data_IF_654196115186
#
_entry.id   IF_654196115186
#
_cell.length_a   1.000
_cell.length_b   1.000
_cell.length_c   1.000
_cell.angle_alpha   90.00
_cell.angle_beta   90.00
_cell.angle_gamma   90.00
#
_symmetry.space_group_name_H-M   'P 1'
#
loop_
_entity.id
_entity.type
_entity.pdbx_description
1 polymer ?
#
# COMPACT_ATOMS: atom_id res chain seq x y z
N UNK A 1 13.86 14.52 5.30
CA UNK A 1 13.91 13.14 4.81
C UNK A 1 12.61 12.10 5.41
N UNK A 2 11.26 12.25 4.56
CA UNK A 2 10.12 11.78 4.76
C UNK A 2 10.33 9.91 4.51
N UNK A 3 9.82 8.94 5.19
CA UNK A 3 10.17 7.67 5.14
C UNK A 3 9.25 7.44 3.90
N UNK A 4 9.53 6.92 2.32
CA UNK A 4 8.55 6.61 1.27
C UNK A 4 8.09 5.59 1.30
N UNK A 5 8.92 5.03 2.10
CA UNK A 5 8.38 3.34 2.11
C UNK A 5 8.01 3.00 3.79
N UNK A 6 7.54 1.88 4.12
CA UNK A 6 7.07 1.60 5.75
C UNK A 6 6.97 0.05 5.90
N UNK A 7 7.85 -0.84 6.60
CA UNK A 7 6.45 -2.25 7.03
C UNK A 7 5.28 -2.26 7.31
N UNK A 8 4.76 -3.41 6.51
CA UNK A 8 3.49 -3.40 6.99
C UNK A 8 3.14 -3.56 8.21
N UNK A 9 3.46 -4.11 9.14
CA UNK A 9 3.44 -4.05 10.32
C UNK A 9 3.42 -2.59 10.76
N UNK A 10 4.15 -1.64 10.29
CA UNK A 10 4.28 -0.51 10.93
C UNK A 10 3.32 0.18 10.17
N UNK A 11 3.28 0.10 9.19
CA UNK A 11 1.72 0.65 8.36
C UNK A 11 0.75 0.71 9.52
N UNK A 12 0.05 -0.97 9.52
CA UNK A 12 -0.80 -1.13 10.10
C UNK A 12 -0.71 -0.95 11.55
N UNK A 13 0.21 -0.76 12.49
CA UNK A 13 0.07 -0.02 13.31
C UNK A 13 -0.05 1.59 14.12
N UNK A 14 0.36 2.29 12.88
CA UNK A 14 0.09 3.56 12.78
C UNK A 14 -0.76 3.93 12.01
N UNK A 15 -1.57 3.50 11.20
CA UNK A 15 -3.16 3.45 10.72
C UNK A 15 -4.31 3.33 11.57
N UNK A 16 -4.34 1.83 12.36
CA UNK A 16 -4.93 1.04 13.03
C UNK A 16 -5.45 0.29 12.38
N UNK A 17 -5.10 0.19 10.75
CA UNK A 17 -5.88 -0.91 9.83
C UNK A 17 -4.95 -2.31 9.88
N UNK A 18 -5.81 -3.22 10.04
CA UNK A 18 -5.30 -4.46 9.93
C UNK A 18 -4.96 -4.81 8.62
N UNK A 19 -3.62 -6.40 9.07
CA UNK A 19 -3.32 -6.57 7.80
C UNK A 19 -4.59 -7.67 7.02
N UNK A 20 -5.38 -8.06 7.50
CA UNK A 20 -6.59 -8.58 6.67
C UNK A 20 -7.47 -7.50 5.78
N UNK A 21 -7.36 -5.97 6.11
CA UNK A 21 -8.22 -5.02 5.40
C UNK A 21 -7.02 -4.74 4.50
N UNK A 22 -5.90 -4.56 4.35
CA UNK A 22 -4.97 -4.35 3.30
C UNK A 22 -4.84 -5.62 2.35
N UNK A 23 -4.66 -6.92 3.16
CA UNK A 23 -4.73 -7.93 2.47
C UNK A 23 -6.14 -8.12 1.24
N UNK A 24 -7.37 -7.49 1.85
CA UNK A 24 -8.68 -7.46 0.97
C UNK A 24 -8.59 -6.30 -0.24
N UNK A 25 -7.96 -5.04 0.04
CA UNK A 25 -7.38 -4.30 -0.79
C UNK A 25 -6.58 -4.76 -1.74
N UNK A 26 -6.20 -5.31 -1.82
CA UNK A 26 -4.95 -5.98 -2.70
C UNK A 26 -5.91 -7.28 -3.59
N UNK A 27 -6.66 -7.87 -2.84
CA UNK A 27 -7.70 -9.10 -3.27
C UNK A 27 -8.58 -8.29 -4.20
N UNK A 28 -9.10 -7.21 -4.34
CA UNK A 28 -10.08 -6.21 -5.16
C UNK A 28 -8.82 -5.56 -6.04
N UNK A 29 -7.76 -5.48 -6.53
CA UNK A 29 -7.40 -4.64 -7.20
C UNK A 29 -7.31 -3.10 -6.79
N UNK A 30 -7.44 -3.20 -5.49
CA UNK A 30 -7.46 -1.42 -4.58
C UNK A 30 -5.98 -1.09 -4.96
N UNK A 31 -5.44 -2.31 -4.14
CA UNK A 31 -3.87 -1.61 -4.03
C UNK A 31 -3.62 -2.84 -5.02
N UNK A 32 -1.96 -2.61 -5.20
CA UNK A 32 -1.49 -3.81 -6.20
C UNK A 32 0.24 -3.74 -5.80
N UNK A 33 0.98 -4.85 -5.74
CA UNK A 33 2.05 -5.28 -5.98
C UNK A 33 3.00 -4.74 -6.63
N UNK A 34 3.87 -3.99 -6.06
CA UNK A 34 4.76 -3.63 -7.22
C UNK A 34 4.27 -1.61 -6.86
N UNK A 35 3.31 -1.40 -6.62
CA UNK A 35 2.74 0.21 -6.70
C UNK A 35 2.90 0.51 -5.55
N UNK A 36 1.61 -0.20 -4.76
CA UNK A 36 1.33 0.06 -3.37
C UNK A 36 2.52 -0.26 -2.26
N UNK A 37 1.87 -1.80 -2.35
CA UNK A 37 2.75 -2.70 -1.58
C UNK A 37 3.88 -3.10 -2.39
N UNK A 38 5.29 -3.09 -1.67
CA UNK A 38 6.55 -3.64 -2.14
C UNK A 38 7.18 -5.04 -1.55
N UNK A 39 7.33 -6.06 -2.27
CA UNK A 39 8.50 -7.01 -2.51
C UNK A 39 9.68 -6.67 -2.16
N UNK A 40 10.81 -6.60 -1.01
CA UNK A 40 11.87 -5.76 -0.86
C UNK A 40 12.74 -7.09 -0.72
N UNK A 41 13.37 -7.72 -1.76
CA UNK A 41 14.80 -8.30 -1.93
C UNK A 41 14.83 -9.01 -0.51
N UNK A 42 14.90 -10.20 -0.17
CA UNK A 42 15.73 -10.64 1.55
C UNK A 42 14.94 -10.19 2.57
N UNK A 43 13.77 -9.69 1.71
CA UNK A 43 12.72 -8.98 3.49
C UNK A 43 11.74 -10.13 3.08
N UNK A 44 11.50 -10.22 4.27
CA UNK A 44 10.39 -11.41 4.71
C UNK A 44 9.18 -11.00 4.63
N UNK A 45 8.86 -9.63 4.92
CA UNK A 45 8.10 -9.04 5.22
C UNK A 45 7.46 -7.77 3.85
N UNK A 46 6.12 -7.56 3.46
CA UNK A 46 6.07 -6.34 2.81
C UNK A 46 5.94 -5.73 3.42
N UNK A 47 6.06 -4.16 2.29
CA UNK A 47 6.28 -2.69 2.70
C UNK A 47 5.06 -1.84 1.68
N UNK A 48 5.38 -0.82 2.75
CA UNK A 48 3.85 0.13 1.73
C UNK A 48 4.58 1.07 1.54
N UNK A 49 4.38 1.73 0.18
CA UNK A 49 4.73 2.69 -0.35
C UNK A 49 3.53 4.01 0.00
N UNK A 50 3.95 4.94 0.72
CA UNK A 50 3.06 5.90 1.46
C UNK A 50 3.12 7.06 0.42
N UNK A 51 3.74 6.98 -0.26
CA UNK A 51 3.35 8.06 -1.96
C UNK A 51 1.97 7.85 -2.31
N UNK A 52 2.14 6.26 -2.92
CA UNK A 52 1.00 6.07 -3.72
C UNK A 52 -0.36 5.41 -2.73
N UNK A 53 -0.04 4.99 -1.86
CA UNK A 53 -1.79 5.01 -0.52
C UNK A 53 -2.17 6.14 -0.81
N UNK A 54 -0.82 7.08 -0.29
CA UNK A 54 -1.40 8.70 0.01
C UNK A 54 -2.44 9.34 -1.37
N UNK A 55 -1.82 8.95 -2.70
CA UNK A 55 -2.31 9.13 -3.96
C UNK A 55 -3.46 8.53 -3.97
N UNK A 56 -4.09 7.35 -3.72
CA UNK A 56 -4.78 6.60 -3.70
C UNK A 56 -5.84 7.55 -2.74
N UNK A 57 -5.43 7.46 -1.39
CA UNK A 57 -6.57 8.41 -0.13
C UNK A 57 -7.13 9.56 -0.71
N UNK A 58 -6.48 10.24 -1.48
CA UNK A 58 -6.85 11.80 -2.15
C UNK A 58 -7.64 11.88 -3.37
N UNK A 59 -8.00 9.93 -3.75
CA UNK A 59 -9.07 10.55 -5.16
C UNK A 59 -8.49 10.72 -6.09
N UNK A 60 -7.05 10.17 -6.39
CA UNK A 60 -6.58 11.11 -7.93
C UNK A 60 -7.32 10.80 -8.84
N UNK A 61 -7.69 11.52 -9.96
CA UNK A 61 -8.67 10.90 -10.65
C UNK A 61 -7.74 10.22 -11.95
N UNK A 62 -6.30 9.18 -11.73
CA UNK A 62 -5.84 8.62 -12.04
C UNK A 62 -6.26 7.61 -12.99
N UNK A 63 -5.51 7.69 -14.27
CA UNK A 63 -6.26 6.47 -15.00
C UNK A 63 -6.10 5.24 -14.56
N UNK A 64 -4.85 4.89 -14.06
CA UNK A 64 -4.09 3.55 -13.50
C UNK A 64 -5.36 3.02 -12.21
N UNK A 65 -6.92 3.74 -11.40
CA UNK A 65 -7.15 3.30 -11.08
C UNK A 65 -9.03 3.60 -11.05
N UNK A 66 -9.32 3.68 -12.40
CA UNK A 66 -10.13 3.90 -13.20
C UNK A 66 -10.27 2.02 -14.31
N UNK A 67 -10.19 1.37 -13.79
CA UNK A 67 -10.63 0.31 -14.44
C UNK A 67 -9.68 -1.23 -13.98
N UNK A 68 -9.69 -2.03 -13.26
CA UNK A 68 -9.61 -3.47 -13.51
C UNK A 68 -11.14 -3.96 -14.18
#
# INVERSE_FOLDING_TARGET
>A
MSLDCVPLSTYCKNTGESVEAINKRIQRKIWQEGVHVLKVDGVKERWIDLDEVNRWARKSRDPLYRGA
#
